data_IF_148419922994
#
_entry.id   IF_148419922994
#
_cell.length_a   1.000
_cell.length_b   1.000
_cell.length_c   1.000
_cell.angle_alpha   90.00
_cell.angle_beta   90.00
_cell.angle_gamma   90.00
#
_symmetry.space_group_name_H-M   'P 1'
#
loop_
_entity.id
_entity.type
_entity.pdbx_description
1 polymer ?
#
# COMPACT_ATOMS: atom_id res chain seq x y z
N UNK A 1 -5.50 4.48 -6.02
CA UNK A 1 -6.12 6.16 -6.14
C UNK A 1 -6.61 6.75 -7.46
N UNK A 2 -5.25 6.34 -8.54
CA UNK A 2 -5.35 7.52 -9.40
C UNK A 2 -6.48 7.26 -10.80
N UNK A 3 -6.81 5.98 -10.29
CA UNK A 3 -8.33 5.56 -11.19
C UNK A 3 -9.22 6.58 -10.81
N UNK A 4 -9.62 6.31 -9.51
CA UNK A 4 -10.97 7.27 -9.08
C UNK A 4 -10.48 8.62 -9.41
N UNK A 5 -9.64 9.50 -9.15
CA UNK A 5 -9.33 10.51 -8.86
C UNK A 5 -9.71 10.73 -10.47
N UNK A 6 -9.15 10.25 -11.49
CA UNK A 6 -9.39 10.57 -12.91
C UNK A 6 -10.67 10.32 -13.58
N UNK A 7 -11.10 9.40 -12.51
CA UNK A 7 -12.96 9.14 -13.21
C UNK A 7 -13.55 9.96 -12.29
N UNK A 8 -13.21 10.98 -11.26
CA UNK A 8 -13.81 12.38 -10.31
C UNK A 8 -13.58 13.51 -11.39
N UNK A 9 -12.08 13.82 -11.40
CA UNK A 9 -11.93 15.23 -12.56
C UNK A 9 -12.09 14.83 -13.54
N UNK A 10 -11.99 13.84 -14.56
CA UNK A 10 -12.25 13.68 -16.02
C UNK A 10 -12.98 12.63 -16.16
N UNK A 11 -14.21 13.21 -16.06
CA UNK A 11 -15.24 11.80 -16.31
C UNK A 11 -16.02 11.93 -17.92
N UNK A 12 -15.71 13.38 -18.33
CA UNK A 12 -16.16 13.16 -19.84
C UNK A 12 -14.70 12.37 -21.00
N UNK A 13 -14.43 12.00 -20.36
CA UNK A 13 -12.91 10.93 -20.64
C UNK A 13 -13.08 9.77 -20.22
N UNK A 14 -12.87 9.20 -18.91
CA UNK A 14 -13.09 7.77 -18.45
C UNK A 14 -14.40 7.78 -18.06
N UNK A 15 -15.06 6.73 -18.80
CA UNK A 15 -16.57 6.27 -18.08
C UNK A 15 -16.49 5.59 -16.93
N UNK A 16 -15.57 4.94 -16.14
CA UNK A 16 -15.54 4.02 -15.02
C UNK A 16 -14.66 3.37 -14.40
N UNK A 17 -14.13 3.23 -13.54
CA UNK A 17 -12.95 3.01 -13.12
C UNK A 17 -12.72 1.42 -12.11
N UNK A 18 -11.82 0.68 -11.43
CA UNK A 18 -11.71 -0.15 -11.01
C UNK A 18 -10.65 0.51 -9.89
N UNK A 19 -10.58 0.63 -8.84
CA UNK A 19 -10.31 1.51 -8.13
C UNK A 19 -9.63 0.33 -6.86
N UNK A 20 -8.50 -0.57 -7.07
CA UNK A 20 -8.38 -1.86 -6.25
C UNK A 20 -7.13 -1.47 -4.97
N UNK A 21 -7.59 -1.62 -3.97
CA UNK A 21 -6.83 -1.19 -3.04
C UNK A 21 -6.59 -0.29 -2.76
N UNK A 22 -7.55 0.75 -2.87
CA UNK A 22 -6.80 2.13 -3.11
C UNK A 22 -7.54 3.45 -1.82
N UNK A 23 -6.16 3.61 -1.13
CA UNK A 23 -6.55 4.49 0.04
C UNK A 23 -6.69 5.80 0.06
N UNK A 24 -8.26 5.80 -0.65
CA UNK A 24 -8.83 7.18 -0.59
C UNK A 24 -8.61 8.17 0.06
N UNK A 25 -9.31 6.99 1.53
CA UNK A 25 -9.62 7.69 3.13
C UNK A 25 -8.67 7.18 4.19
N UNK A 26 -7.35 6.91 3.23
CA UNK A 26 -6.56 5.99 4.83
C UNK A 26 -6.01 7.58 5.90
N UNK A 27 -6.68 7.39 7.03
CA UNK A 27 -6.35 8.59 7.72
C UNK A 27 -6.95 8.09 9.36
N UNK A 28 -6.40 7.02 9.92
CA UNK A 28 -6.39 6.49 11.49
C UNK A 28 -7.74 5.22 11.69
N UNK A 29 -6.73 4.54 12.27
CA UNK A 29 -7.28 3.38 13.45
C UNK A 29 -7.61 2.06 12.80
N UNK A 30 -6.24 0.84 13.56
CA UNK A 30 -7.15 -0.38 14.19
C UNK A 30 -5.65 -1.53 14.99
N UNK A 31 -6.46 -2.07 15.50
CA UNK A 31 -5.98 -3.36 16.36
C UNK A 31 -5.34 -4.72 16.27
N UNK A 32 -4.05 -4.99 16.65
CA UNK A 32 -3.57 -6.36 16.21
C UNK A 32 -3.01 -7.06 17.42
N UNK A 33 -2.42 -8.70 17.47
CA UNK A 33 -2.08 -9.31 18.36
C UNK A 33 -0.93 -9.24 19.41
N UNK A 34 -0.75 -10.07 20.79
CA UNK A 34 0.36 -9.85 21.46
C UNK A 34 2.01 -11.09 21.06
N UNK A 35 2.70 -10.35 21.00
CA UNK A 35 3.75 -11.42 20.81
C UNK A 35 5.05 -10.64 20.39
N UNK A 36 4.67 -10.08 18.79
CA UNK A 36 5.37 -9.56 18.15
C UNK A 36 6.06 -7.97 18.86
N UNK A 37 5.75 -7.20 19.54
CA UNK A 37 5.63 -6.26 20.22
C UNK A 37 7.26 -6.62 21.39
N UNK A 38 7.20 -7.56 22.02
CA UNK A 38 8.09 -8.53 22.92
C UNK A 38 9.89 -8.69 22.13
N UNK A 39 9.20 -9.34 20.65
CA UNK A 39 10.20 -9.83 19.88
C UNK A 39 11.11 -8.48 19.44
N UNK A 40 10.64 -7.35 19.28
CA UNK A 40 11.26 -6.07 19.32
C UNK A 40 12.21 -5.02 20.03
N UNK A 41 11.06 -5.49 21.24
CA UNK A 41 12.08 -4.97 22.71
C UNK A 41 13.07 -5.71 22.81
N UNK A 42 13.09 -7.21 22.83
CA UNK A 42 14.14 -7.80 23.03
C UNK A 42 15.37 -7.74 21.73
N UNK A 43 15.37 -7.19 20.59
CA UNK A 43 16.39 -6.76 19.81
C UNK A 43 17.26 -5.74 20.14
N UNK A 44 16.34 -4.34 20.54
CA UNK A 44 16.66 -3.36 21.03
C UNK A 44 17.79 -3.48 22.28
N UNK A 45 17.01 -4.68 23.39
CA UNK A 45 17.72 -4.82 24.66
C UNK A 45 19.39 -5.45 24.21
N UNK A 46 19.18 -6.60 23.31
CA UNK A 46 20.23 -7.33 22.97
C UNK A 46 21.24 -6.44 22.57
N UNK A 47 21.08 -5.91 21.44
CA UNK A 47 21.96 -4.59 20.96
C UNK A 47 23.02 -3.24 21.97
N UNK A 48 22.28 -3.15 22.86
CA UNK A 48 22.99 -2.34 23.85
C UNK A 48 24.16 -2.84 24.28
N UNK A 49 24.77 -4.24 24.27
CA UNK A 49 26.18 -4.63 24.43
C UNK A 49 26.17 -5.43 23.03
N UNK A 50 27.70 -5.37 23.38
CA UNK A 50 29.00 -6.00 22.35
C UNK A 50 28.07 -7.45 22.34
N UNK A 51 28.52 -8.27 23.08
CA UNK A 51 28.13 -9.60 23.15
C UNK A 51 26.64 -9.50 22.50
N UNK A 52 25.75 -9.09 22.65
CA UNK A 52 24.29 -9.11 22.42
C UNK A 52 24.48 -9.13 20.84
N UNK A 53 25.01 -7.64 20.59
CA UNK A 53 24.82 -7.80 18.77
C UNK A 53 26.02 -8.77 18.03
N UNK A 54 26.53 -9.32 18.75
CA UNK A 54 27.30 -10.36 17.89
C UNK A 54 26.37 -11.32 17.79
N UNK A 55 25.81 -11.86 18.95
CA UNK A 55 24.70 -12.76 18.95
C UNK A 55 23.80 -12.28 17.48
N UNK A 56 23.36 -10.94 17.95
CA UNK A 56 22.21 -10.66 16.80
C UNK A 56 22.98 -10.71 15.53
N UNK A 57 23.95 -10.60 14.84
CA UNK A 57 24.59 -10.78 13.59
C UNK A 57 24.48 -12.35 13.22
N UNK A 58 25.10 -13.23 14.53
CA UNK A 58 25.24 -14.17 13.84
C UNK A 58 23.74 -15.20 13.67
N UNK A 59 22.78 -14.41 14.64
CA UNK A 59 21.46 -15.08 14.28
C UNK A 59 20.30 -14.88 13.30
N UNK A 60 20.75 -13.72 12.72
CA UNK A 60 20.15 -13.06 11.52
C UNK A 60 20.39 -13.36 10.31
N UNK A 61 22.54 -13.95 10.51
CA UNK A 61 22.89 -14.00 9.87
C UNK A 61 23.34 -13.02 8.79
N UNK A 62 23.43 -12.06 9.06
CA UNK A 62 23.96 -10.53 9.10
C UNK A 62 25.32 -10.21 7.82
N UNK A 63 25.03 -10.09 6.70
CA UNK A 63 26.01 -9.44 5.54
C UNK A 63 27.02 -8.66 6.63
N UNK A 64 28.26 -8.57 6.08
CA UNK A 64 29.14 -7.55 6.80
C UNK A 64 28.84 -6.04 6.67
N UNK A 65 28.52 -5.39 5.87
CA UNK A 65 27.49 -4.36 5.76
C UNK A 65 26.65 -3.94 6.88
N UNK A 66 25.62 -4.98 7.12
CA UNK A 66 24.24 -4.99 7.44
C UNK A 66 24.84 -5.25 9.32
N UNK A 67 25.97 -5.94 9.73
CA UNK A 67 26.26 -6.26 10.79
C UNK A 67 25.94 -4.80 11.84
N UNK A 68 25.27 -5.05 13.04
CA UNK A 68 25.14 -3.96 14.21
C UNK A 68 26.93 -3.78 14.64
N UNK A 69 27.02 -2.18 14.93
CA UNK A 69 28.12 -2.41 15.26
C UNK A 69 28.28 -1.54 16.95
N UNK A 70 27.20 -0.44 16.56
CA UNK A 70 26.39 0.20 17.86
C UNK A 70 25.31 0.16 18.58
N UNK A 71 24.74 0.17 19.80
CA UNK A 71 23.27 0.08 20.24
C UNK A 71 22.50 0.72 19.22
N UNK A 72 22.95 1.78 18.80
CA UNK A 72 21.68 2.64 17.59
C UNK A 72 21.25 1.76 16.66
N UNK A 73 22.27 0.87 16.45
CA UNK A 73 21.62 -0.19 15.10
C UNK A 73 20.49 -0.72 15.14
N UNK A 74 20.30 -1.68 16.55
CA UNK A 74 19.32 -2.30 17.04
C UNK A 74 17.94 -1.53 16.84
N UNK A 75 17.72 -0.66 16.67
CA UNK A 75 16.06 0.37 16.38
C UNK A 75 16.23 -0.11 14.61
N UNK A 76 17.08 0.31 13.84
CA UNK A 76 17.30 0.05 12.70
C UNK A 76 16.81 -1.75 12.29
N UNK A 77 17.74 -2.53 12.85
CA UNK A 77 16.92 -3.77 12.79
C UNK A 77 15.20 -4.14 12.99
N UNK A 78 14.92 -3.16 14.16
CA UNK A 78 13.57 -3.48 13.83
C UNK A 78 12.83 -2.82 13.00
N UNK A 79 13.23 -1.55 12.78
CA UNK A 79 12.62 -1.05 11.63
C UNK A 79 12.67 -2.02 10.10
N UNK A 80 13.64 -2.27 9.61
CA UNK A 80 13.80 -3.31 8.70
C UNK A 80 12.55 -4.84 9.18
N UNK A 81 12.42 -4.83 9.98
CA UNK A 81 11.33 -6.13 10.66
C UNK A 81 10.38 -5.41 10.53
N UNK A 82 10.00 -4.52 10.88
CA UNK A 82 8.46 -3.96 10.65
C UNK A 82 8.29 -3.55 9.18
N UNK A 83 9.10 -3.03 8.05
CA UNK A 83 8.70 -2.74 6.85
C UNK A 83 8.80 -4.77 6.19
N UNK A 84 9.11 -5.48 6.42
CA UNK A 84 8.75 -6.89 5.88
C UNK A 84 7.75 -7.39 6.20
N UNK A 85 6.98 -7.15 7.53
CA UNK A 85 5.78 -7.61 7.95
C UNK A 85 4.87 -6.91 7.59
N UNK A 86 4.85 -5.28 7.10
CA UNK A 86 3.59 -4.68 6.58
C UNK A 86 3.98 -5.09 5.23
N UNK A 87 4.80 -5.52 4.52
CA UNK A 87 4.89 -5.71 3.59
C UNK A 87 4.49 -7.08 3.00
N UNK A 88 4.64 -7.99 3.81
CA UNK A 88 4.35 -9.70 4.11
C UNK A 88 2.75 -9.59 3.84
N UNK A 89 2.29 -8.56 4.58
CA UNK A 89 0.68 -8.23 5.02
C UNK A 89 0.21 -8.13 3.65
N UNK A 90 0.73 -7.19 2.83
CA UNK A 90 0.47 -6.47 1.35
C UNK A 90 0.65 -7.80 0.43
N UNK A 91 1.04 -8.44 0.97
CA UNK A 91 1.31 -9.98 -0.17
C UNK A 91 0.84 -11.00 0.17
N UNK A 92 -0.16 -11.10 1.16
CA UNK A 92 -0.43 -12.80 1.66
C UNK A 92 -1.55 -13.55 0.50
N UNK A 93 -0.54 -13.56 -0.33
CA UNK A 93 -1.46 -14.15 -1.40
C UNK A 93 -1.71 -15.84 -1.34
N UNK A 94 -2.93 -16.47 -2.03
CA UNK A 94 -3.07 -17.74 -1.73
C UNK A 94 -2.18 -18.71 -2.32
N UNK A 95 -1.05 -18.01 -3.02
CA UNK A 95 -0.15 -18.77 -4.46
C UNK A 95 1.42 -18.18 -4.35
N UNK A 96 2.47 -18.71 -4.51
CA UNK A 96 3.55 -17.99 -4.91
C UNK A 96 3.41 -17.33 -5.58
N UNK A 97 4.11 -15.81 -5.43
CA UNK A 97 4.27 -15.05 -6.00
C UNK A 97 5.05 -13.98 -6.18
N UNK A 98 5.79 -13.33 -7.29
CA UNK A 98 7.01 -12.60 -7.40
C UNK A 98 6.68 -11.28 -7.54
N UNK A 99 5.87 -10.36 -6.66
CA UNK A 99 5.55 -8.97 -6.45
C UNK A 99 7.17 -8.07 -6.29
N UNK A 100 6.96 -8.19 -4.97
CA UNK A 100 7.98 -7.19 -3.66
C UNK A 100 9.35 -8.30 -3.74
N UNK A 101 9.06 -9.88 -3.52
CA UNK A 101 9.89 -10.77 -3.18
C UNK A 101 9.36 -12.16 -3.65
N UNK A 102 10.68 -13.09 -4.24
CA UNK A 102 9.89 -14.60 -4.23
C UNK A 102 8.96 -14.86 -3.16
N UNK A 103 7.64 -15.18 -2.93
CA UNK A 103 7.25 -15.69 -1.53
C UNK A 103 6.27 -16.77 -1.89
N UNK A 104 5.95 -17.74 -0.68
CA UNK A 104 5.30 -18.64 -0.56
C UNK A 104 4.17 -18.29 -0.89
N UNK A 105 2.85 -19.26 -0.98
CA UNK A 105 1.73 -19.02 -0.45
C UNK A 105 1.52 -18.91 0.89
N UNK A 106 0.47 -17.79 1.48
CA UNK A 106 0.21 -17.62 2.55
C UNK A 106 1.21 -17.33 3.34
N UNK A 107 2.25 -16.11 2.66
CA UNK A 107 3.93 -15.74 3.96
C UNK A 107 3.34 -15.34 5.58
N UNK A 108 2.44 -14.72 5.40
CA UNK A 108 1.74 -14.59 6.88
C UNK A 108 1.77 -16.21 7.43
N UNK A 109 1.32 -16.88 7.74
CA UNK A 109 0.95 -18.08 7.88
C UNK A 109 2.46 -18.98 7.80
N UNK A 110 3.21 -18.84 7.09
CA UNK A 110 4.59 -19.04 7.01
C UNK A 110 5.18 -18.43 8.29
N UNK A 111 5.20 -17.73 8.66
CA UNK A 111 6.20 -16.66 9.58
C UNK A 111 5.76 -17.04 10.69
N UNK A 112 3.87 -17.27 11.01
CA UNK A 112 3.41 -17.10 12.04
C UNK A 112 3.61 -19.06 12.65
N UNK A 113 4.09 -19.77 12.16
CA UNK A 113 4.51 -21.06 12.49
C UNK A 113 5.52 -21.08 13.91
N UNK A 114 6.24 -19.80 13.32
CA UNK A 114 7.46 -19.82 14.67
C UNK A 114 6.86 -19.17 15.94
N UNK A 115 5.62 -18.28 15.71
CA UNK A 115 5.03 -17.39 16.99
C UNK A 115 4.16 -17.74 17.85
N UNK A 116 4.43 -19.61 17.96
CA UNK A 116 2.86 -20.33 18.70
C UNK A 116 3.18 -20.60 20.26
N UNK A 117 4.31 -20.75 20.55
CA UNK A 117 4.49 -20.85 21.79
C UNK A 117 3.74 -19.49 22.77
N UNK A 118 2.88 -19.37 23.78
CA UNK A 118 2.37 -18.36 24.60
C UNK A 118 3.44 -18.40 26.25
N UNK A 119 4.19 -19.33 26.09
CA UNK A 119 5.51 -19.25 27.26
C UNK A 119 6.58 -17.57 26.99
N UNK A 120 6.94 -16.86 28.35
CA UNK A 120 7.95 -16.48 28.05
C UNK A 120 9.27 -17.10 27.97
N UNK A 121 9.55 -16.54 26.93
CA UNK A 121 11.07 -16.63 26.68
C UNK A 121 12.21 -15.96 26.93
N UNK A 122 13.59 -15.86 26.62
CA UNK A 122 14.33 -15.08 26.72
C UNK A 122 14.56 -14.40 25.48
N UNK A 123 15.25 -12.93 25.87
CA UNK A 123 15.65 -12.48 24.63
C UNK A 123 16.11 -12.79 23.58
N UNK A 124 17.42 -14.07 23.90
CA UNK A 124 17.94 -14.75 22.46
C UNK A 124 16.66 -16.03 22.16
N UNK A 125 15.58 -16.08 22.60
CA UNK A 125 14.78 -16.79 21.81
C UNK A 125 13.55 -16.01 21.21
N UNK A 126 13.56 -15.00 21.46
CA UNK A 126 12.48 -13.88 20.68
C UNK A 126 13.67 -13.63 20.10
N UNK A 127 14.96 -13.59 19.72
CA UNK A 127 15.51 -12.97 18.75
C UNK A 127 15.53 -13.84 17.15
N UNK A 128 15.78 -15.14 17.63
CA UNK A 128 15.38 -16.39 17.02
C UNK A 128 14.33 -16.63 16.30
N UNK A 129 13.38 -16.25 17.42
CA UNK A 129 11.99 -16.17 16.67
C UNK A 129 11.91 -15.01 15.21
N UNK A 130 12.21 -13.89 15.79
CA UNK A 130 12.06 -12.61 14.82
C UNK A 130 12.67 -12.92 13.02
N UNK A 131 13.85 -14.05 13.42
CA UNK A 131 14.77 -14.36 12.21
C UNK A 131 14.02 -14.75 11.22
N UNK A 132 12.59 -15.78 11.96
CA UNK A 132 12.22 -15.98 10.80
C UNK A 132 11.04 -15.38 10.07
N UNK A 133 11.04 -13.73 10.30
CA UNK A 133 10.47 -13.11 9.68
C UNK A 133 11.31 -12.59 8.15
N UNK A 134 12.34 -12.35 8.70
CA UNK A 134 13.24 -12.10 7.70
C UNK A 134 13.74 -13.09 6.79
N UNK A 135 13.57 -14.76 6.72
CA UNK A 135 14.06 -15.64 6.50
C UNK A 135 13.12 -16.13 5.42
N UNK A 136 11.74 -15.84 6.02
CA UNK A 136 10.60 -15.80 4.78
C UNK A 136 10.31 -15.53 4.13
N UNK A 137 10.89 -13.69 3.84
CA UNK A 137 10.77 -13.03 3.28
C UNK A 137 11.95 -12.46 2.03
N UNK A 138 13.46 -12.85 3.06
CA UNK A 138 14.79 -12.67 2.03
C UNK A 138 14.96 -13.85 1.30
N UNK A 139 14.73 -14.99 2.25
CA UNK A 139 15.49 -16.65 1.84
C UNK A 139 14.31 -17.68 1.90
N UNK A 140 12.88 -17.66 1.36
CA UNK A 140 12.12 -18.52 1.02
C UNK A 140 12.77 -19.98 0.28
N UNK A 141 13.40 -19.56 -0.28
CA UNK A 141 13.99 -20.93 -1.25
C UNK A 141 15.20 -21.63 -0.31
N UNK A 142 15.91 -20.96 0.25
CA UNK A 142 17.00 -21.46 1.29
C UNK A 142 18.12 -21.03 0.80
N UNK A 143 18.47 -20.21 -0.31
CA UNK A 143 19.70 -20.01 -1.48
C UNK A 143 20.75 -18.98 -0.56
N UNK A 144 19.99 -18.31 0.20
CA UNK A 144 20.83 -17.39 0.66
C UNK A 144 21.89 -17.82 1.59
N UNK A 145 22.65 -17.74 2.01
CA UNK A 145 23.51 -18.10 2.98
C UNK A 145 23.81 -16.35 4.17
N UNK A 146 23.46 -15.66 3.70
CA UNK A 146 23.31 -14.31 4.66
C UNK A 146 22.23 -13.32 3.98
N UNK A 147 22.01 -12.03 4.89
CA UNK A 147 21.03 -11.81 5.32
C UNK A 147 21.48 -10.28 4.97
N UNK A 148 20.87 -9.01 4.24
CA UNK A 148 21.37 -7.74 4.43
C UNK A 148 19.95 -7.13 4.42
N UNK A 149 20.02 -6.61 5.57
CA UNK A 149 18.59 -5.77 6.31
C UNK A 149 18.64 -4.25 6.64
N UNK A 150 19.94 -3.78 6.60
CA UNK A 150 20.13 -2.42 7.51
C UNK A 150 20.72 -1.27 6.16
N UNK A 151 21.83 -1.78 5.83
CA UNK A 151 22.85 -0.67 5.51
C UNK A 151 23.44 -1.22 4.18
N UNK A 152 22.82 -0.37 2.95
CA UNK A 152 22.96 -0.60 1.68
C UNK A 152 23.05 -1.63 0.93
N UNK A 153 21.39 -2.06 1.92
CA UNK A 153 20.47 -2.97 0.75
C UNK A 153 19.89 -2.92 -0.35
N UNK A 154 19.74 -3.89 -1.05
CA UNK A 154 18.66 -3.69 -2.33
C UNK A 154 17.70 -3.63 -1.95
N UNK A 155 16.85 -2.21 -2.28
CA UNK A 155 15.24 -2.07 -2.02
C UNK A 155 14.55 -3.24 -3.07
N UNK A 156 13.37 -3.70 -1.96
CA UNK A 156 12.44 -4.60 -2.86
C UNK A 156 11.32 -3.89 -3.43
N UNK A 157 11.63 -2.40 -2.93
CA UNK A 157 10.60 -1.79 -4.07
C UNK A 157 11.10 -0.85 -5.11
N UNK A 158 12.82 -1.32 -5.33
CA UNK A 158 13.50 -0.78 -6.64
C UNK A 158 12.94 -1.06 -8.12
N UNK A 159 12.27 -2.48 -7.94
CA UNK A 159 11.72 -2.79 -9.38
C UNK A 159 10.60 -1.73 -9.77
N UNK A 160 9.95 -0.87 -8.85
CA UNK A 160 8.93 -0.23 -8.95
C UNK A 160 8.92 1.37 -9.11
N UNK A 161 10.19 1.46 -9.38
CA UNK A 161 10.25 3.22 -10.22
C UNK A 161 12.04 3.31 -9.07
N UNK A 162 12.03 4.76 -9.39
CA UNK A 162 12.90 5.68 -8.82
C UNK A 162 12.65 5.12 -7.12
N UNK A 163 13.46 5.23 -6.28
CA UNK A 163 13.20 4.90 -4.84
C UNK A 163 12.83 6.38 -4.10
N UNK A 164 13.68 7.51 -4.77
CA UNK A 164 13.00 8.91 -4.11
C UNK A 164 11.78 9.19 -4.43
N UNK A 165 11.06 9.03 -5.91
CA UNK A 165 10.01 8.85 -6.21
C UNK A 165 8.66 9.33 -5.43
N UNK A 166 8.60 7.72 -4.42
CA UNK A 166 6.88 8.18 -4.15
C UNK A 166 7.37 8.60 -2.45
N UNK A 167 8.83 9.14 -1.55
CA UNK A 167 9.12 9.67 -0.73
C UNK A 167 9.25 11.26 -0.93
N UNK A 168 9.72 11.90 -2.55
CA UNK A 168 9.50 12.79 -2.98
C UNK A 168 7.63 13.12 -2.96
N UNK A 169 6.94 12.15 -3.18
CA UNK A 169 5.11 12.37 -3.50
C UNK A 169 4.69 12.70 -1.70
N UNK A 170 5.25 11.93 -0.97
CA UNK A 170 5.31 11.93 0.77
C UNK A 170 5.12 13.10 1.35
N UNK A 171 6.73 13.74 0.31
CA UNK A 171 6.98 14.76 1.19
C UNK A 171 6.22 16.58 0.35
N UNK A 172 5.34 15.99 -0.67
CA UNK A 172 4.62 17.38 -1.37
C UNK A 172 3.48 17.10 -0.87
N UNK A 173 2.80 15.91 -1.49
CA UNK A 173 1.16 15.98 -1.51
C UNK A 173 0.69 14.45 -1.03
N UNK A 174 0.68 13.84 -1.08
CA UNK A 174 1.08 12.31 -0.71
C UNK A 174 0.95 12.13 0.81
N UNK A 175 0.79 13.01 1.77
CA UNK A 175 1.16 13.31 3.04
C UNK A 175 -0.23 12.37 4.09
N UNK A 176 0.98 10.98 4.52
CA UNK A 176 -0.57 10.23 4.84
C UNK A 176 0.19 9.87 5.92
N UNK A 177 -0.51 10.38 7.50
CA UNK A 177 -0.34 10.60 9.43
C UNK A 177 -0.31 8.84 9.47
N UNK A 178 0.72 8.63 8.92
CA UNK A 178 0.67 6.70 9.56
C UNK A 178 2.26 6.56 10.45
N UNK A 179 1.50 6.09 11.74
CA UNK A 179 2.45 5.94 12.65
C UNK A 179 1.79 4.18 13.27
N UNK A 180 2.54 4.13 14.22
CA UNK A 180 2.53 3.06 15.26
C UNK A 180 2.40 3.24 16.45
N UNK A 181 0.56 3.19 16.99
CA UNK A 181 0.44 2.97 18.45
C UNK A 181 1.43 2.15 19.55
N UNK A 182 1.66 1.17 19.35
CA UNK A 182 2.67 0.64 19.92
C UNK A 182 1.71 -0.45 20.62
N UNK A 183 2.17 -1.81 21.66
CA UNK A 183 1.26 -2.44 22.16
C UNK A 183 0.64 -1.36 23.31
N UNK A 184 -0.76 -2.03 23.45
CA UNK A 184 -1.53 -3.23 22.93
C UNK A 184 -2.14 -3.03 21.44
N UNK A 185 -2.25 -2.06 21.08
CA UNK A 185 -3.22 -1.81 19.92
C UNK A 185 -2.25 -2.26 18.69
N UNK A 186 -1.08 -2.58 18.59
CA UNK A 186 -0.20 -2.84 17.73
C UNK A 186 1.22 -3.39 18.34
N UNK A 187 2.02 -3.98 17.03
CA UNK A 187 3.09 -4.74 17.20
C UNK A 187 4.09 -4.02 17.42
N UNK A 188 4.64 -3.26 16.85
CA UNK A 188 5.48 -2.02 16.10
C UNK A 188 5.83 -1.42 17.58
N UNK A 189 7.27 -1.28 17.58
CA UNK A 189 6.90 0.37 18.75
C UNK A 189 6.32 1.73 18.06
N UNK A 190 6.24 2.05 19.12
CA UNK A 190 5.64 2.96 19.34
C UNK A 190 6.48 4.41 18.33
N UNK A 191 5.60 5.32 17.15
CA UNK A 191 5.67 5.50 16.40
C UNK A 191 5.09 7.39 16.75
N UNK A 192 3.89 7.04 17.05
CA UNK A 192 2.47 7.92 17.40
C UNK A 192 2.88 8.54 18.87
N UNK A 193 2.58 10.41 18.23
CA UNK A 193 1.43 10.77 17.16
C UNK A 193 2.47 11.10 16.11
N UNK A 194 1.68 10.70 14.83
CA UNK A 194 2.80 11.61 13.80
C UNK A 194 2.35 13.03 13.65
N UNK A 195 3.56 13.82 13.39
CA UNK A 195 3.19 15.43 13.70
C UNK A 195 4.12 15.61 12.24
N UNK A 196 3.36 16.32 11.56
CA UNK A 196 3.97 17.42 10.42
C UNK A 196 5.09 18.14 10.78
N UNK A 197 5.95 18.07 11.68
CA UNK A 197 7.13 18.71 12.04
C UNK A 197 8.01 17.37 12.33
N UNK A 198 8.11 16.27 12.09
CA UNK A 198 8.76 15.14 12.13
C UNK A 198 8.52 14.87 10.95
N UNK A 199 7.61 15.13 9.79
CA UNK A 199 8.00 14.35 8.35
C UNK A 199 8.41 15.76 7.85
N UNK A 200 8.47 16.93 8.00
CA UNK A 200 9.05 18.33 7.48
C UNK A 200 10.86 17.95 8.01
N UNK A 201 10.81 17.75 9.00
CA UNK A 201 12.18 17.67 9.70
C UNK A 201 12.85 16.08 8.26
N UNK A 202 12.40 14.95 8.65
CA UNK A 202 12.27 14.34 7.97
C UNK A 202 12.88 14.33 6.27
N UNK A 203 11.57 14.86 5.26
CA UNK A 203 11.55 15.78 4.10
C UNK A 203 12.81 16.53 3.84
N UNK A 204 13.27 17.70 4.86
CA UNK A 204 14.26 18.20 4.84
C UNK A 204 15.54 17.58 5.32
N UNK A 205 15.86 16.68 5.95
CA UNK A 205 17.25 16.04 5.83
C UNK A 205 17.35 14.96 4.58
N UNK A 206 15.78 14.85 4.12
CA UNK A 206 16.36 13.86 2.32
C UNK A 206 16.59 14.08 1.56
N UNK A 207 15.87 15.44 1.14
CA UNK A 207 15.40 16.26 -0.13
C UNK A 207 16.17 18.14 0.49
N UNK A 208 16.60 18.25 1.29
CA UNK A 208 17.33 19.70 1.38
C UNK A 208 18.57 19.76 0.43
N UNK A 209 19.72 18.73 0.31
CA UNK A 209 20.69 19.00 -0.54
C UNK A 209 19.99 19.72 -1.87
N UNK A 210 18.77 18.64 -2.31
CA UNK A 210 18.84 19.13 -4.00
C UNK A 210 17.34 20.43 -4.10
N UNK A 211 17.51 21.53 -2.74
CA UNK A 211 16.92 22.61 -2.84
C UNK A 211 15.46 22.25 -2.45
N UNK A 212 15.00 21.14 -1.27
CA UNK A 212 13.67 20.81 -0.71
C UNK A 212 12.90 22.26 -0.28
N UNK A 213 12.01 23.07 -0.36
CA UNK A 213 11.62 24.08 0.06
C UNK A 213 10.32 23.44 1.32
N UNK A 214 10.40 23.22 2.66
CA UNK A 214 9.09 23.43 3.30
C UNK A 214 8.09 23.71 2.81
N UNK A 215 7.64 24.83 1.59
CA UNK A 215 6.45 25.32 2.13
C UNK A 215 5.64 24.12 0.76
N UNK A 216 6.59 23.54 0.10
CA UNK A 216 5.83 22.47 -0.74
C UNK A 216 5.26 21.52 -0.26
N UNK A 217 5.35 21.00 1.32
CA UNK A 217 4.73 20.25 2.56
C UNK A 217 3.13 20.32 2.55
N UNK A 218 2.26 20.10 1.97
CA UNK A 218 0.79 20.32 1.54
C UNK A 218 0.09 18.90 2.37
N UNK A 219 -0.12 19.38 3.46
CA UNK A 219 -0.34 18.26 4.16
C UNK A 219 -2.09 17.76 3.45
N UNK A 220 -2.96 18.88 3.33
CA UNK A 220 -4.38 19.04 2.76
C UNK A 220 -4.65 18.87 1.70
N UNK A 221 -3.22 18.79 0.69
CA UNK A 221 -3.18 19.26 -0.71
C UNK A 221 -3.88 18.18 -1.43
N UNK A 222 -3.94 16.99 -1.15
CA UNK A 222 -4.84 15.43 -1.74
C UNK A 222 -6.02 15.82 -1.79
N UNK A 223 -6.87 16.22 0.02
CA UNK A 223 -7.99 16.05 0.14
C UNK A 223 -8.36 17.51 -0.27
N UNK A 224 -7.75 18.56 -0.54
CA UNK A 224 -8.75 19.66 -1.35
C UNK A 224 -8.46 19.74 -2.59
N UNK A 225 -7.75 19.23 -2.95
CA UNK A 225 -7.94 18.54 -4.66
C UNK A 225 -8.70 17.37 -5.26
N UNK A 226 -8.72 16.41 -4.07
CA UNK A 226 -9.74 15.13 -4.56
C UNK A 226 -10.62 14.71 -3.99
N UNK A 227 -10.74 15.61 -3.32
CA UNK A 227 -12.26 15.20 -1.77
C UNK A 227 -11.86 14.24 -0.76
N UNK A 228 -12.48 14.07 0.51
CA UNK A 228 -13.10 13.65 1.73
C UNK A 228 -14.01 12.74 1.22
N UNK A 229 -14.85 12.97 0.35
CA UNK A 229 -15.94 12.46 0.51
C UNK A 229 -16.44 12.26 -1.17
N UNK A 230 -16.94 11.08 -1.67
CA UNK A 230 -17.36 11.83 -3.20
C UNK A 230 -18.82 11.42 -3.88
N UNK A 231 -19.80 12.14 -3.06
CA UNK A 231 -21.09 12.20 -2.96
C UNK A 231 -21.78 12.56 -5.08
N UNK A 232 -20.98 12.99 -5.84
CA UNK A 232 -21.29 13.49 -7.21
C UNK A 232 -20.13 12.44 -7.71
N UNK A 233 -19.44 11.56 -7.52
CA UNK A 233 -18.94 10.89 -8.10
C UNK A 233 -19.46 9.42 -8.78
N UNK A 234 -19.43 8.86 -9.82
CA UNK A 234 -20.00 8.04 -10.39
C UNK A 234 -18.94 7.21 -10.86
N UNK A 235 -19.76 5.40 -11.54
CA UNK A 235 -18.89 4.79 -12.13
C UNK A 235 -17.76 4.55 -11.49
N UNK A 236 -17.14 4.00 -10.46
CA UNK A 236 -16.23 3.54 -9.61
C UNK A 236 -16.68 2.55 -8.67
N UNK A 237 -15.96 1.69 -8.81
CA UNK A 237 -15.62 0.11 -7.66
C UNK A 237 -14.11 0.31 -7.47
N UNK A 238 -14.39 0.53 -6.04
CA UNK A 238 -13.70 0.18 -4.98
C UNK A 238 -13.77 -1.18 -4.46
N UNK A 239 -12.52 -2.18 -5.18
CA UNK A 239 -12.43 -3.36 -4.33
C UNK A 239 -10.97 -3.70 -3.29
N UNK A 240 -11.36 -3.66 -2.14
CA UNK A 240 -10.23 -3.89 -0.85
C UNK A 240 -10.61 -5.51 -0.33
N UNK A 241 -9.12 -6.09 -0.08
CA UNK A 241 -8.82 -7.11 1.06
C UNK A 241 -8.95 -7.17 2.45
N UNK A 242 -9.23 -7.89 3.05
CA UNK A 242 -9.53 -7.73 4.60
C UNK A 242 -8.03 -8.18 5.38
N UNK A 243 -7.24 -8.46 4.12
CA UNK A 243 -6.11 -8.90 4.80
C UNK A 243 -4.94 -7.27 4.28
N UNK A 244 -5.34 -6.86 3.55
CA UNK A 244 -4.93 -5.22 3.23
C UNK A 244 -4.49 -4.79 4.30
N UNK A 245 -3.43 -4.53 4.71
CA UNK A 245 -3.73 -3.23 5.65
C UNK A 245 -3.60 -2.05 5.14
N UNK A 246 -3.80 -1.45 3.88
CA UNK A 246 -4.40 -0.39 2.70
C UNK A 246 -5.87 -0.07 3.08
N UNK A 247 -6.54 -1.24 3.07
CA UNK A 247 -7.82 -1.39 3.25
C UNK A 247 -8.74 -0.53 4.09
N UNK A 248 -8.32 -0.71 5.32
CA UNK A 248 -8.52 0.28 6.48
C UNK A 248 -9.16 2.11 5.73
N UNK A 249 -8.37 2.47 4.78
CA UNK A 249 -8.47 4.09 4.37
C UNK A 249 -9.06 3.78 2.72
N UNK A 250 -9.71 2.46 2.52
CA UNK A 250 -10.46 2.35 1.09
C UNK A 250 -12.12 3.30 1.42
N UNK A 251 -12.67 3.68 0.12
CA UNK A 251 -13.61 4.09 0.38
C UNK A 251 -14.76 3.30 1.12
N UNK A 252 -15.11 2.49 1.63
CA UNK A 252 -15.99 1.31 1.91
C UNK A 252 -15.32 0.46 2.59
N UNK A 253 -15.24 -0.32 4.04
CA UNK A 253 -14.72 -1.32 4.43
C UNK A 253 -15.54 -2.23 4.16
N UNK A 254 -17.03 -2.26 4.15
CA UNK A 254 -18.38 -2.98 4.31
C UNK A 254 -18.89 -2.96 2.36
N UNK A 255 -18.89 -4.03 2.15
CA UNK A 255 -20.20 -4.22 0.35
C UNK A 255 -21.04 -3.53 0.87
N UNK A 256 -21.03 -2.30 -0.42
CA UNK A 256 -22.09 -0.90 -0.50
C UNK A 256 -22.10 -0.64 -1.66
N UNK A 257 -23.43 0.03 -2.23
CA UNK A 257 -23.61 1.16 -3.29
C UNK A 257 -24.13 2.18 -2.85
N UNK A 258 -23.44 3.22 -3.13
CA UNK A 258 -24.08 4.99 -3.36
C UNK A 258 -24.53 4.89 -4.76
N UNK A 259 -25.51 5.27 -5.56
CA UNK A 259 -25.39 5.69 -6.57
C UNK A 259 -24.84 4.42 -7.27
N UNK A 260 -24.01 4.82 -7.97
CA UNK A 260 -23.07 3.98 -9.38
C UNK A 260 -21.47 3.80 -8.58
N UNK A 261 -21.29 4.43 -7.23
CA UNK A 261 -19.82 3.82 -6.76
C UNK A 261 -20.32 2.30 -5.80
N UNK A 262 -19.41 1.48 -6.12
CA UNK A 262 -19.58 0.53 -5.37
C UNK A 262 -18.38 0.16 -4.50
N UNK A 263 -18.55 -0.59 -3.26
CA UNK A 263 -17.80 -1.29 -2.63
C UNK A 263 -17.55 -2.60 -2.37
N UNK A 264 -16.44 -3.29 -2.94
CA UNK A 264 -16.43 -5.20 -3.08
C UNK A 264 -15.63 -5.49 -2.39
N UNK A 265 -15.61 -6.42 -1.55
CA UNK A 265 -14.54 -6.74 -0.87
C UNK A 265 -14.10 -8.13 -1.10
N UNK A 266 -12.85 -8.44 -1.44
CA UNK A 266 -12.21 -10.12 -1.24
C UNK A 266 -11.98 -9.84 0.23
N UNK A 267 -12.63 -11.16 0.64
CA UNK A 267 -12.78 -11.27 2.18
C UNK A 267 -11.33 -12.06 2.99
N UNK A 268 -11.03 -12.60 1.71
CA UNK A 268 -9.20 -13.52 1.83
C UNK A 268 -8.29 -12.81 1.29
N UNK A 269 -8.66 -11.55 0.25
CA UNK A 269 -7.94 -10.41 -0.04
C UNK A 269 -6.66 -10.03 0.06
N UNK A 270 -5.19 -10.51 0.14
CA UNK A 270 -4.10 -9.16 0.01
C UNK A 270 -4.37 -7.81 -0.75
N UNK A 271 -3.22 -7.15 -0.93
CA UNK A 271 -3.15 -6.40 -1.61
C UNK A 271 -3.43 -6.52 -2.95
N UNK A 272 -5.33 -5.56 -3.65
CA UNK A 272 -5.44 -5.35 -4.79
C UNK A 272 -5.04 -7.26 -5.32
N UNK A 273 -5.16 -8.30 -4.67
CA UNK A 273 -5.82 -9.80 -5.32
C UNK A 273 -6.83 -9.71 -6.84
N UNK A 274 -7.84 -8.81 -6.95
CA UNK A 274 -8.61 -9.02 -8.17
C UNK A 274 -7.98 -8.45 -9.34
N UNK A 275 -6.90 -7.70 -9.31
CA UNK A 275 -5.99 -7.33 -10.26
C UNK A 275 -4.97 -8.47 -10.76
N UNK A 276 -4.53 -9.47 -10.12
CA UNK A 276 -3.71 -10.25 -10.64
C UNK A 276 -4.24 -11.28 -11.76
N UNK A 277 -3.07 -12.08 -12.58
CA UNK A 277 -3.47 -13.19 -13.47
C UNK A 277 -4.45 -13.87 -12.47
N UNK A 278 -5.18 -14.78 -13.36
CA UNK A 278 -6.07 -16.00 -13.02
C UNK A 278 -5.30 -16.75 -12.28
N UNK A 279 -5.26 -17.71 -11.42
CA UNK A 279 -4.84 -18.52 -10.90
C UNK A 279 -5.32 -19.98 -10.76
N UNK A 280 -5.24 -21.07 -10.39
CA UNK A 280 -5.63 -22.05 -9.92
C UNK A 280 -6.24 -22.05 -8.17
N UNK A 281 -5.19 -21.24 -7.62
CA UNK A 281 -5.74 -21.20 -6.27
C UNK A 281 -6.64 -20.09 -5.76
N UNK A 282 -6.87 -19.46 -6.99
CA UNK A 282 -7.88 -18.12 -6.47
C UNK A 282 -8.96 -18.75 -5.87
N UNK A 283 -9.03 -17.87 -4.63
CA UNK A 283 -10.31 -18.24 -3.54
C UNK A 283 -11.68 -18.06 -4.32
N UNK A 284 -12.89 -18.20 -3.58
CA UNK A 284 -14.21 -18.20 -4.28
C UNK A 284 -14.38 -16.62 -4.13
N UNK A 285 -13.93 -16.05 -3.02
CA UNK A 285 -14.19 -14.32 -3.02
C UNK A 285 -13.66 -13.56 -4.32
N UNK A 286 -12.18 -13.81 -4.34
CA UNK A 286 -11.44 -13.25 -5.57
C UNK A 286 -12.20 -13.35 -7.26
N UNK A 287 -12.54 -14.68 -7.43
CA UNK A 287 -13.33 -15.01 -8.86
C UNK A 287 -14.89 -14.48 -8.77
N UNK A 288 -15.27 -14.29 -7.29
CA UNK A 288 -16.63 -13.03 -7.22
C UNK A 288 -16.45 -11.60 -7.28
N UNK A 289 -15.55 -11.09 -6.83
CA UNK A 289 -15.00 -10.17 -6.85
C UNK A 289 -15.24 -9.44 -8.40
N UNK A 290 -13.94 -10.05 -9.37
CA UNK A 290 -13.45 -10.11 -10.48
C UNK A 290 -15.26 -10.83 -11.67
N UNK A 291 -15.96 -11.22 -11.40
CA UNK A 291 -16.75 -11.06 -12.20
C UNK A 291 -17.93 -9.95 -11.93
N UNK A 292 -18.03 -9.63 -11.04
CA UNK A 292 -18.45 -8.39 -10.65
C UNK A 292 -18.42 -7.06 -11.31
N UNK A 293 -16.76 -7.03 -11.11
CA UNK A 293 -16.27 -5.91 -12.39
C UNK A 293 -16.62 -6.08 -13.12
N UNK A 294 -16.31 -7.12 -13.78
CA UNK A 294 -16.57 -7.73 -15.45
C UNK A 294 -18.12 -6.86 -15.81
N UNK A 295 -18.62 -7.34 -14.73
CA UNK A 295 -20.06 -6.60 -15.32
C UNK A 295 -20.47 -5.10 -15.09
N UNK A 296 -19.50 -4.92 -14.07
CA UNK A 296 -19.63 -3.27 -14.20
C UNK A 296 -19.16 -2.10 -15.19
N UNK A 297 -17.58 -3.24 -15.63
CA UNK A 297 -16.91 -2.64 -16.70
C UNK A 297 -17.88 -2.76 -17.97
N UNK A 298 -18.39 -4.04 -18.06
CA UNK A 298 -19.46 -4.52 -19.64
C UNK A 298 -20.50 -3.42 -19.68
N UNK A 299 -20.99 -2.87 -18.38
CA UNK A 299 -22.29 -2.04 -18.52
C UNK A 299 -21.80 -0.50 -18.67
N UNK A 300 -20.46 -0.05 -18.39
CA UNK A 300 -19.97 1.43 -18.61
C UNK A 300 -19.79 1.72 -20.26
N UNK A 301 -19.19 0.57 -20.67
CA UNK A 301 -18.75 0.09 -22.03
C UNK A 301 -20.33 0.39 -22.99
N UNK A 302 -21.19 -0.20 -22.59
CA UNK A 302 -22.20 -0.35 -22.92
C UNK A 302 -23.15 1.44 -23.30
N UNK A 303 -23.10 1.97 -21.87
CA UNK A 303 -23.27 2.91 -21.65
C UNK A 303 -22.63 4.46 -22.57
N UNK A 304 -21.57 3.95 -22.48
CA UNK A 304 -20.18 5.12 -23.25
C UNK A 304 -20.75 4.87 -24.75
N UNK A 305 -21.42 3.81 -25.21
CA UNK A 305 -21.82 3.70 -26.59
C UNK A 305 -22.74 4.20 -26.77
N UNK A 306 -24.21 3.94 -25.99
CA UNK A 306 -24.98 4.38 -26.06
C UNK A 306 -25.32 6.31 -26.23
N UNK A 307 -24.69 6.57 -25.42
CA UNK A 307 -24.17 8.29 -24.97
C UNK A 307 -23.81 9.17 -26.52
N UNK A 308 -22.71 8.30 -26.74
CA UNK A 308 -21.85 8.32 -28.26
C UNK A 308 -22.62 8.62 -29.23
N UNK A 309 -23.75 7.47 -29.27
CA UNK A 309 -24.15 7.47 -30.30
C UNK A 309 -25.50 8.55 -30.45
N UNK A 310 -26.21 8.93 -29.44
CA UNK A 310 -26.73 10.00 -29.00
C UNK A 310 -26.51 11.42 -29.42
N UNK A 311 -25.00 11.34 -28.95
CA UNK A 311 -24.34 12.25 -29.42
C UNK A 311 -24.39 13.11 -30.82
N UNK A 312 -23.85 11.99 -31.24
CA UNK A 312 -23.91 12.07 -32.96
C UNK A 312 -25.32 12.11 -33.50
N UNK A 313 -26.32 11.48 -33.18
CA UNK A 313 -27.80 12.09 -33.57
C UNK A 313 -28.29 13.47 -33.43
N UNK A 314 -27.62 13.69 -31.90
CA UNK A 314 -27.95 15.24 -31.96
C UNK A 314 -26.97 16.21 -32.68
N UNK A 315 -25.67 15.89 -32.66
CA UNK A 315 -25.13 16.70 -33.65
C UNK A 315 -25.52 16.74 -35.24
N UNK A 316 -26.04 15.68 -35.84
CA UNK A 316 -26.66 15.44 -37.36
C UNK A 316 -27.73 16.18 -36.97
N UNK A 317 -28.94 16.18 -36.37
CA UNK A 317 -30.19 17.18 -36.02
C UNK A 317 -29.84 19.03 -36.30
N UNK A 318 -28.59 19.36 -35.52
CA UNK A 318 -28.56 20.36 -35.53
C UNK A 318 -27.57 20.98 -36.90
N UNK A 319 -26.81 20.11 -37.50
CA UNK A 319 -26.52 20.26 -38.67
C UNK A 319 -27.72 20.34 -39.81
N UNK A 320 -28.62 19.50 -39.44
CA UNK A 320 -29.83 19.34 -40.86
C UNK A 320 -30.43 20.66 -40.54
N UNK A 321 -30.83 21.77 -39.86
CA UNK A 321 -31.36 22.54 -39.27
C UNK A 321 -30.25 23.59 -39.14
N UNK A 322 -29.59 24.46 -39.93
CA UNK A 322 -28.72 25.47 -39.63
C UNK A 322 -29.58 26.93 -39.47
N UNK A 323 -29.75 27.09 -38.44
CA UNK A 323 -30.56 28.68 -38.18
C UNK A 323 -30.22 29.18 -39.28
N UNK A 324 -31.09 30.14 -39.87
CA UNK A 324 -31.28 30.92 -41.11
C UNK A 324 -30.58 32.17 -40.48
N UNK A 325 -30.16 32.41 -39.07
CA UNK A 325 -29.78 34.08 -38.55
C UNK A 325 -28.48 33.65 -37.85
N UNK A 326 -27.83 32.25 -37.92
CA UNK A 326 -26.26 32.25 -38.06
C UNK A 326 -25.48 32.54 -39.23
N UNK A 327 -25.37 33.91 -39.53
CA UNK A 327 -24.21 34.40 -40.47
C UNK A 327 -23.06 33.55 -39.85
N UNK A 328 -22.41 32.96 -40.74
CA UNK A 328 -21.14 31.72 -41.50
C UNK A 328 -20.13 33.18 -41.02
N UNK A 329 -19.77 33.51 -39.80
CA UNK A 329 -18.21 34.16 -39.93
C UNK A 329 -17.34 33.74 -40.12
N UNK A 330 -16.44 33.63 -41.51
CA UNK A 330 -15.47 33.39 -42.10
C UNK A 330 -14.46 33.13 -41.10
N UNK A 331 -14.00 32.09 -40.73
CA UNK A 331 -12.52 32.23 -40.53
C UNK A 331 -12.11 32.35 -42.36
N UNK A 332 -11.44 33.59 -41.91
CA UNK A 332 -10.32 34.38 -42.99
C UNK A 332 -9.36 33.96 -42.16
N UNK A 333 -8.06 33.22 -42.12
CA UNK A 333 -6.82 32.65 -41.78
C UNK A 333 -6.56 32.66 -40.88
#
# INVERSE_FOLDING_TARGET
MLTAWMRIKYPHIIDGGIAASAPVFWFRNANIPKGVSASFDAIVNLAKTEKGRAFLNQVFHLKSESQLQSPSDGPLLVGALQGIMETLAMVDYPYPANFLSPLPAWPIKEVCKAFTSKEKKSDEEYAKTAYHIANVFYNSTGDLSDLCLIKHCADSFAALGDPLGWPWQSCTEMVMPICSEGAPNDVFPKTCPFTDANAQAYCNATFGHIGYNPQVFRPQWAIDNYGASFPTASNIVFSNGYLDPWSGGGWDLKPATKGSLVSLIVEDGAHHLDLRGADPADTKSVLEVRRLEKLHIARWIKEANERHHQEKKNLKQRLAFPNPNCIKIGLFI
#
